data_IF_615430255989
#
_entry.id   IF_615430255989
#
_cell.length_a   1.000
_cell.length_b   1.000
_cell.length_c   1.000
_cell.angle_alpha   90.00
_cell.angle_beta   90.00
_cell.angle_gamma   90.00
#
_symmetry.space_group_name_H-M   'P 1'
#
loop_
_entity.id
_entity.type
_entity.pdbx_description
1 polymer ?
#
# COMPACT_ATOMS: atom_id res chain seq x y z
N UNK A 1 -16.24 58.42 -12.68
CA UNK A 1 -16.02 58.17 -11.10
C UNK A 1 -17.06 56.53 -11.57
N UNK A 2 -16.21 55.46 -11.73
CA UNK A 2 -15.51 54.39 -11.20
C UNK A 2 -14.60 54.03 -12.12
N UNK A 3 -13.54 54.30 -11.96
CA UNK A 3 -12.05 53.24 -12.09
C UNK A 3 -12.44 52.64 -10.79
N UNK A 4 -12.08 50.96 -10.73
CA UNK A 4 -11.97 49.78 -9.42
C UNK A 4 -12.89 49.15 -9.34
N UNK A 5 -12.54 47.85 -10.74
CA UNK A 5 -13.45 46.88 -10.67
C UNK A 5 -12.41 46.08 -11.24
N UNK A 6 -11.45 45.75 -11.36
CA UNK A 6 -10.40 45.09 -12.53
C UNK A 6 -9.30 45.01 -11.19
N UNK A 7 -9.39 44.81 -9.68
CA UNK A 7 -8.42 44.29 -8.98
C UNK A 7 -8.94 43.55 -7.55
N UNK A 8 -9.81 42.49 -8.33
CA UNK A 8 -10.49 41.51 -6.92
C UNK A 8 -10.44 40.63 -7.87
N UNK A 9 -10.47 39.77 -8.78
CA UNK A 9 -10.46 38.70 -8.99
C UNK A 9 -9.27 37.74 -8.87
N UNK A 10 -8.20 37.89 -8.81
CA UNK A 10 -7.43 37.65 -7.91
C UNK A 10 -6.57 36.53 -7.12
N UNK A 11 -7.89 37.19 -6.34
CA UNK A 11 -7.87 36.51 -4.77
C UNK A 11 -8.31 35.55 -4.52
N UNK A 12 -9.31 34.09 -5.20
CA UNK A 12 -9.99 32.74 -4.92
C UNK A 12 -9.11 32.13 -6.07
N UNK A 13 -7.88 31.83 -5.63
CA UNK A 13 -7.69 30.86 -5.95
C UNK A 13 -8.62 29.72 -4.98
N UNK A 14 -9.26 28.73 -5.40
CA UNK A 14 -9.05 27.38 -4.25
C UNK A 14 -7.97 27.28 -4.06
N UNK A 15 -8.01 26.94 -2.56
CA UNK A 15 -6.42 26.54 -2.28
C UNK A 15 -6.99 25.01 -2.68
N UNK A 16 -6.95 23.86 -3.97
CA UNK A 16 -7.17 22.99 -4.21
C UNK A 16 -6.93 22.14 -2.54
N UNK A 17 -7.52 21.79 -1.92
CA UNK A 17 -7.39 20.73 -0.99
C UNK A 17 -6.49 19.61 -1.66
N UNK A 18 -4.99 19.83 -1.51
CA UNK A 18 -4.25 18.67 -1.78
C UNK A 18 -4.98 17.34 -1.35
N UNK A 19 -5.45 16.48 -2.84
CA UNK A 19 -5.66 15.21 -1.96
C UNK A 19 -4.83 14.80 -0.75
N UNK A 20 -5.15 13.79 0.36
CA UNK A 20 -4.58 13.41 1.51
C UNK A 20 -3.68 12.41 0.52
N UNK A 21 -2.18 12.72 0.29
CA UNK A 21 -1.34 11.53 0.10
C UNK A 21 -1.89 10.72 1.26
N UNK A 22 -2.29 9.91 0.54
CA UNK A 22 -3.13 8.62 1.72
C UNK A 22 -1.58 7.35 1.94
N UNK A 23 -0.63 8.51 2.89
CA UNK A 23 0.04 7.52 3.38
C UNK A 23 -0.59 6.22 3.94
N UNK A 24 0.37 5.45 3.67
CA UNK A 24 -0.11 4.33 4.04
C UNK A 24 -0.29 3.62 5.42
N UNK A 25 -1.17 3.81 6.41
CA UNK A 25 -1.28 3.85 7.36
C UNK A 25 -0.85 2.67 7.92
N UNK A 26 -0.34 1.87 8.76
CA UNK A 26 -0.27 0.40 9.20
C UNK A 26 -1.50 -0.28 8.81
N UNK A 27 -1.45 -1.05 7.87
CA UNK A 27 -2.51 -1.91 7.05
C UNK A 27 -2.98 -2.93 8.14
N UNK A 28 -4.25 -3.29 7.77
CA UNK A 28 -4.59 -4.30 8.32
C UNK A 28 -4.57 -5.76 6.98
N UNK A 29 -3.63 -6.67 7.09
CA UNK A 29 -3.28 -7.82 6.15
C UNK A 29 -4.09 -8.53 5.95
N UNK A 30 -4.29 -8.83 4.60
CA UNK A 30 -4.96 -9.32 3.96
C UNK A 30 -5.70 -10.88 4.66
N UNK A 31 -6.71 -10.86 5.57
CA UNK A 31 -6.98 -11.79 6.43
C UNK A 31 -7.26 -13.53 5.80
N UNK A 32 -7.41 -13.64 4.19
CA UNK A 32 -6.99 -14.62 3.33
C UNK A 32 -5.71 -14.59 2.89
N UNK A 33 -4.88 -13.69 2.86
CA UNK A 33 -3.87 -13.43 1.94
C UNK A 33 -2.49 -12.53 2.43
N UNK A 34 -1.72 -13.60 2.91
CA UNK A 34 -0.29 -13.03 3.07
C UNK A 34 0.52 -12.12 2.12
N UNK A 35 -0.21 -11.69 0.90
CA UNK A 35 0.48 -10.57 0.49
C UNK A 35 -0.67 -9.19 0.28
N UNK A 36 -0.17 -8.32 0.66
CA UNK A 36 -0.93 -6.48 0.92
C UNK A 36 -0.16 -6.10 -0.48
N UNK A 37 -0.98 -5.79 -1.69
CA UNK A 37 0.18 -5.21 -2.57
C UNK A 37 -1.23 -3.85 -2.88
N UNK A 38 -0.44 -2.57 -2.27
CA UNK A 38 -1.14 -1.06 -2.56
C UNK A 38 -1.46 -0.44 -3.45
N UNK A 39 0.22 -1.60 -4.12
CA UNK A 39 0.62 0.08 -5.56
C UNK A 39 0.78 -1.22 -7.41
N UNK A 40 0.38 -2.36 -7.05
CA UNK A 40 0.43 -3.46 -7.95
C UNK A 40 1.90 -3.70 -8.27
N UNK A 41 2.70 -3.75 -7.43
CA UNK A 41 4.25 -4.39 -7.77
C UNK A 41 4.25 -5.47 -8.10
N UNK A 42 3.66 -6.45 -7.87
CA UNK A 42 3.58 -7.79 -8.21
C UNK A 42 3.18 -8.06 -9.76
N UNK A 43 2.43 -7.03 -10.47
CA UNK A 43 1.41 -7.29 -11.68
C UNK A 43 1.38 -9.07 -11.92
N UNK A 44 1.57 -9.57 -13.00
CA UNK A 44 1.85 -10.64 -13.45
C UNK A 44 2.18 -11.71 -12.80
N UNK A 45 3.42 -11.91 -11.73
CA UNK A 45 4.52 -12.64 -11.30
C UNK A 45 3.82 -12.63 -9.68
N UNK A 46 2.60 -12.23 -9.11
CA UNK A 46 1.90 -12.27 -8.08
C UNK A 46 1.52 -13.80 -8.30
N UNK A 47 1.46 -14.42 -9.08
CA UNK A 47 1.23 -16.28 -8.80
C UNK A 47 2.62 -16.68 -8.02
N UNK A 48 4.18 -16.36 -8.62
CA UNK A 48 4.63 -17.13 -8.38
C UNK A 48 5.18 -16.41 -6.31
N UNK A 49 4.89 -15.27 -6.44
CA UNK A 49 5.50 -15.09 -5.21
C UNK A 49 4.37 -15.65 -3.85
N UNK A 50 2.84 -16.19 -4.11
CA UNK A 50 2.03 -16.63 -3.82
C UNK A 50 2.63 -18.01 -3.55
N UNK A 51 3.65 -18.77 -4.38
CA UNK A 51 3.73 -20.02 -4.75
C UNK A 51 5.15 -20.33 -3.57
N UNK A 52 6.27 -19.13 -3.73
CA UNK A 52 6.88 -19.14 -2.99
C UNK A 52 6.61 -19.29 -1.79
N UNK A 53 5.69 -18.61 -1.10
CA UNK A 53 5.62 -18.34 0.38
C UNK A 53 4.65 -19.46 0.95
N UNK A 54 4.00 -19.90 -0.32
CA UNK A 54 3.17 -21.36 0.50
C UNK A 54 4.27 -22.64 0.75
N UNK A 55 4.81 -22.48 0.13
CA UNK A 55 5.70 -23.80 0.13
C UNK A 55 6.41 -23.64 1.35
N UNK A 56 7.48 -22.33 1.65
CA UNK A 56 7.85 -21.65 2.79
C UNK A 56 6.80 -22.36 4.40
N UNK A 57 5.86 -21.87 4.16
CA UNK A 57 4.56 -22.69 5.16
C UNK A 57 4.58 -23.87 5.05
N UNK A 58 4.30 -24.53 4.27
CA UNK A 58 3.80 -25.94 3.77
C UNK A 58 5.13 -27.04 4.67
N UNK A 59 6.27 -26.14 4.09
CA UNK A 59 7.36 -27.13 4.51
C UNK A 59 8.44 -26.68 6.15
N UNK A 60 8.53 -25.67 6.38
CA UNK A 60 9.42 -25.11 7.45
C UNK A 60 7.96 -24.35 8.47
N UNK A 61 7.03 -24.23 8.01
CA UNK A 61 6.11 -23.91 8.88
C UNK A 61 6.03 -22.63 9.82
N UNK A 62 6.77 -21.52 8.58
CA UNK A 62 6.76 -20.33 9.10
C UNK A 62 5.65 -19.46 7.87
N UNK A 63 5.27 -18.17 8.70
CA UNK A 63 4.36 -17.67 8.03
C UNK A 63 4.81 -16.46 7.65
N UNK A 64 5.64 -16.04 6.07
CA UNK A 64 5.99 -14.80 5.45
C UNK A 64 4.76 -13.98 4.80
N UNK A 65 4.49 -12.96 5.54
CA UNK A 65 3.44 -11.92 5.23
C UNK A 65 4.50 -11.05 4.05
N UNK A 66 3.94 -10.50 3.19
CA UNK A 66 4.59 -9.16 2.49
C UNK A 66 3.50 -8.08 2.17
N UNK A 67 4.02 -6.96 2.29
CA UNK A 67 3.74 -5.57 2.16
C UNK A 67 4.07 -4.69 0.91
N UNK A 68 3.63 -4.67 0.24
CA UNK A 68 4.16 -3.85 -0.84
C UNK A 68 3.10 -2.06 -0.75
N UNK A 69 3.87 -0.76 -0.67
CA UNK A 69 3.56 0.44 0.03
C UNK A 69 4.74 1.35 -1.12
N UNK A 70 3.79 2.40 -1.18
CA UNK A 70 4.33 3.23 -1.79
C UNK A 70 5.73 4.23 -0.86
N UNK A 71 5.76 4.07 0.22
CA UNK A 71 6.89 4.81 0.92
C UNK A 71 6.18 4.48 2.72
N UNK A 72 7.13 4.66 3.57
CA UNK A 72 6.70 3.92 4.65
C UNK A 72 6.34 5.50 5.75
N UNK A 73 5.93 6.47 5.04
CA UNK A 73 5.14 7.75 5.78
C UNK A 73 5.57 8.40 6.77
N UNK A 74 7.09 8.53 6.24
CA UNK A 74 7.73 9.57 6.69
C UNK A 74 8.57 8.67 8.34
N UNK A 75 8.45 7.13 8.20
CA UNK A 75 8.59 6.50 9.66
C UNK A 75 9.93 5.76 9.02
N UNK A 76 10.95 5.41 9.77
CA UNK A 76 11.57 4.06 9.17
C UNK A 76 11.42 2.90 8.98
N UNK A 77 11.74 2.04 7.82
CA UNK A 77 10.86 1.32 7.23
C UNK A 77 11.33 -0.30 8.65
N UNK A 78 12.09 0.21 9.51
CA UNK A 78 11.89 -1.15 10.87
C UNK A 78 10.32 -0.76 11.66
N UNK A 79 10.49 0.53 11.88
CA UNK A 79 9.38 1.15 12.85
C UNK A 79 8.21 0.74 12.01
N UNK A 80 8.23 1.10 10.81
CA UNK A 80 6.79 0.94 10.26
C UNK A 80 6.23 -0.77 9.76
N UNK A 81 7.26 -1.52 9.55
CA UNK A 81 6.93 -3.12 9.82
C UNK A 81 6.82 -3.40 11.16
N UNK A 82 7.53 -3.38 12.37
CA UNK A 82 7.33 -3.72 13.73
C UNK A 82 5.39 -3.21 14.16
N UNK A 83 5.06 -1.96 13.65
CA UNK A 83 4.01 -1.40 14.08
C UNK A 83 2.60 -2.39 13.29
N UNK A 84 3.25 -2.36 12.13
CA UNK A 84 2.33 -3.34 10.91
C UNK A 84 2.23 -4.96 11.88
N UNK A 85 3.60 -5.02 12.16
CA UNK A 85 3.22 -7.00 12.56
C UNK A 85 2.13 -6.88 14.13
N UNK A 86 3.04 -5.50 14.66
CA UNK A 86 2.02 -5.76 16.20
C UNK A 86 0.41 -5.48 15.95
N UNK A 87 0.27 -4.53 15.25
CA UNK A 87 -1.14 -4.31 14.93
C UNK A 87 -2.12 -5.52 14.42
N UNK A 88 -1.44 -5.90 13.49
CA UNK A 88 -2.14 -7.37 13.15
C UNK A 88 -1.83 -8.79 13.65
N UNK A 89 -1.07 -8.38 15.11
CA UNK A 89 -0.79 -9.60 15.95
C UNK A 89 -0.22 -10.63 15.58
N UNK A 90 1.24 -10.30 14.77
CA UNK A 90 2.25 -11.12 14.00
C UNK A 90 3.04 -11.95 15.79
N UNK A 91 2.70 -13.49 15.18
CA UNK A 91 3.39 -14.11 16.16
C UNK A 91 4.93 -14.80 16.05
N UNK A 92 5.11 -15.10 17.10
CA UNK A 92 6.68 -16.27 16.94
C UNK A 92 7.21 -16.69 15.31
N UNK A 93 5.70 -17.36 14.91
CA UNK A 93 6.69 -18.05 13.85
C UNK A 93 6.21 -17.02 12.63
N UNK A 94 5.28 -15.72 12.18
CA UNK A 94 5.38 -14.97 11.78
C UNK A 94 6.41 -14.07 11.22
N UNK A 95 6.81 -13.83 9.49
CA UNK A 95 7.88 -12.91 9.22
C UNK A 95 7.16 -11.80 8.24
N UNK A 96 7.27 -10.54 8.75
CA UNK A 96 6.43 -9.89 7.62
C UNK A 96 8.24 -8.83 6.80
N UNK A 97 7.66 -9.11 5.54
CA UNK A 97 8.49 -7.87 4.82
C UNK A 97 7.47 -7.17 4.26
N UNK A 98 8.40 -5.85 4.47
CA UNK A 98 7.20 -4.44 4.33
C UNK A 98 8.70 -4.23 3.04
N UNK A 99 8.25 -3.69 1.97
CA UNK A 99 8.85 -3.02 0.79
C UNK A 99 8.02 -1.40 0.37
N UNK A 100 9.02 -0.54 0.19
CA UNK A 100 8.28 0.74 -0.07
C UNK A 100 9.22 0.61 -1.37
N UNK A 101 8.12 0.88 -2.48
CA UNK A 101 8.55 0.73 -3.91
C UNK A 101 9.33 2.50 -4.53
N UNK A 102 8.56 3.31 -4.45
CA UNK A 102 9.16 4.40 -4.25
C UNK A 102 10.71 4.86 -3.71
N UNK A 103 10.97 4.49 -2.52
CA UNK A 103 12.11 4.60 -2.06
C UNK A 103 13.55 3.40 -2.42
N UNK A 104 12.64 2.33 -2.89
CA UNK A 104 13.93 1.33 -2.96
C UNK A 104 14.04 0.55 -1.51
N UNK A 105 13.26 0.72 -0.68
CA UNK A 105 13.59 0.74 0.58
C UNK A 105 12.52 -0.82 1.08
N UNK A 106 13.35 -1.39 1.86
CA UNK A 106 12.33 -2.47 2.71
C UNK A 106 13.09 -2.59 4.04
N UNK A 107 12.07 -3.32 4.68
CA UNK A 107 12.22 -3.93 6.15
C UNK A 107 11.85 -5.13 6.10
N UNK A 108 12.51 -6.11 7.59
CA UNK A 108 12.07 -7.35 7.81
C UNK A 108 11.32 -7.11 9.24
N UNK A 109 10.15 -7.56 9.36
CA UNK A 109 9.94 -7.52 11.22
C UNK A 109 10.04 -9.55 11.35
N UNK A 110 10.21 -9.80 12.32
CA UNK A 110 10.47 -10.77 12.80
C UNK A 110 10.62 -10.99 14.44
N UNK A 111 9.51 -11.51 15.13
CA UNK A 111 9.87 -11.90 16.57
C UNK A 111 11.09 -12.28 17.07
N UNK A 112 11.44 -12.28 18.54
CA UNK A 112 12.49 -12.42 19.02
C UNK A 112 12.44 -14.36 19.25
N UNK A 113 11.70 -14.73 19.38
CA UNK A 113 11.34 -16.24 19.54
C UNK A 113 11.15 -17.01 18.34
N UNK A 114 11.02 -15.85 17.07
CA UNK A 114 10.70 -16.88 15.89
C UNK A 114 11.62 -18.04 15.52
N UNK A 115 12.72 -18.22 16.71
CA UNK A 115 13.87 -19.07 15.80
C UNK A 115 14.81 -19.08 14.92
N UNK A 116 14.57 -17.59 14.19
CA UNK A 116 15.64 -17.34 13.48
C UNK A 116 17.03 -16.22 14.30
N UNK A 117 18.41 -16.47 14.04
CA UNK A 117 19.21 -16.00 14.69
C UNK A 117 18.87 -14.69 13.72
N UNK A 118 19.61 -13.54 14.38
CA UNK A 118 19.84 -12.22 13.53
C UNK A 118 20.73 -11.91 12.33
N UNK A 119 21.45 -12.88 12.27
CA UNK A 119 22.74 -13.22 11.58
C UNK A 119 21.81 -13.81 9.91
N UNK A 120 20.87 -15.21 10.49
CA UNK A 120 20.43 -15.74 9.12
C UNK A 120 19.16 -14.53 8.78
N UNK A 121 18.62 -13.90 9.54
CA UNK A 121 17.30 -13.16 8.54
C UNK A 121 18.65 -11.91 8.26
N UNK A 122 19.65 -11.69 8.39
CA UNK A 122 20.46 -10.39 7.44
C UNK A 122 21.35 -11.01 6.80
N UNK A 123 21.38 -12.29 6.57
CA UNK A 123 22.00 -13.05 5.59
C UNK A 123 20.78 -13.37 4.02
N UNK A 124 19.79 -13.58 4.81
CA UNK A 124 18.61 -12.98 3.52
C UNK A 124 18.34 -11.88 2.94
N UNK A 125 18.37 -11.36 3.98
CA UNK A 125 18.46 -9.69 3.81
C UNK A 125 18.76 -9.07 2.57
N UNK A 126 20.66 -9.15 3.18
CA UNK A 126 21.48 -8.89 2.07
C UNK A 126 21.42 -9.42 0.48
N UNK A 127 21.35 -11.24 1.04
CA UNK A 127 21.38 -12.02 -0.35
C UNK A 127 20.68 -12.01 -1.17
N UNK A 128 19.75 -12.26 -0.62
CA UNK A 128 17.98 -12.36 -1.21
C UNK A 128 17.25 -11.40 -1.34
N UNK A 129 17.07 -10.48 -0.42
CA UNK A 129 15.90 -9.27 -0.83
C UNK A 129 16.03 -8.18 -1.43
N UNK A 130 17.78 -7.62 -0.77
CA UNK A 130 18.47 -6.48 -1.32
C UNK A 130 18.88 -6.08 -2.26
N UNK A 131 19.36 -7.14 -2.95
CA UNK A 131 19.76 -7.43 -4.53
C UNK A 131 18.69 -6.84 -5.33
N UNK A 132 17.36 -7.44 -5.42
CA UNK A 132 16.25 -7.41 -5.96
C UNK A 132 15.49 -6.33 -5.79
N UNK A 133 15.26 -5.43 -4.33
CA UNK A 133 14.86 -4.69 -4.24
C UNK A 133 15.84 -3.58 -4.91
N UNK A 134 17.11 -3.34 -5.05
CA UNK A 134 18.02 -2.20 -5.60
C UNK A 134 17.70 -2.37 -7.07
N UNK A 135 17.35 -3.23 -7.62
CA UNK A 135 16.70 -3.55 -9.11
C UNK A 135 15.36 -3.52 -9.55
N UNK A 136 14.47 -2.82 -8.72
CA UNK A 136 13.13 -2.84 -8.88
C UNK A 136 12.62 -4.28 -8.93
N UNK A 137 12.96 -5.63 -8.87
CA UNK A 137 12.32 -7.25 -8.80
C UNK A 137 11.72 -7.34 -7.69
N UNK A 138 10.56 -6.62 -7.58
CA UNK A 138 9.67 -6.64 -6.22
C UNK A 138 8.88 -7.93 -6.15
N UNK A 139 8.89 -8.42 -7.24
CA UNK A 139 8.75 -9.91 -6.58
C UNK A 139 9.69 -10.74 -6.53
N UNK A 140 10.98 -10.91 -7.16
CA UNK A 140 11.69 -11.19 -6.79
C UNK A 140 12.36 -11.47 -5.12
N UNK A 141 12.33 -9.95 -4.79
CA UNK A 141 12.22 -9.82 -3.62
C UNK A 141 11.91 -11.08 -2.42
N UNK A 142 10.63 -11.19 -2.21
CA UNK A 142 9.00 -11.87 -1.87
C UNK A 142 9.49 -13.05 -1.84
N UNK A 143 10.34 -13.61 -3.29
CA UNK A 143 10.55 -15.11 -3.93
C UNK A 143 11.94 -15.43 -3.06
N UNK A 144 12.51 -14.27 -3.31
CA UNK A 144 14.42 -14.36 -2.82
C UNK A 144 14.04 -14.43 -0.82
N UNK A 145 13.29 -14.08 -0.50
CA UNK A 145 12.82 -14.02 0.71
C UNK A 145 12.58 -15.19 1.36
N UNK A 146 11.25 -15.95 0.97
CA UNK A 146 10.76 -16.91 0.86
C UNK A 146 11.65 -18.20 0.83
N UNK A 147 12.40 -18.20 -0.46
CA UNK A 147 13.10 -19.21 -0.14
C UNK A 147 14.90 -19.25 0.40
N UNK A 148 15.27 -17.73 0.40
CA UNK A 148 16.19 -17.33 1.82
C UNK A 148 15.90 -18.00 3.13
N UNK A 149 15.09 -17.42 3.69
CA UNK A 149 14.28 -18.17 5.01
C UNK A 149 14.05 -19.64 5.00
N UNK A 150 13.81 -20.48 4.02
CA UNK A 150 13.81 -22.11 3.88
C UNK A 150 15.11 -22.79 4.14
N UNK A 151 16.12 -22.04 3.32
CA UNK A 151 17.45 -22.27 2.93
C UNK A 151 17.99 -22.34 4.29
N UNK A 152 18.20 -21.02 5.03
CA UNK A 152 18.54 -21.18 6.46
C UNK A 152 18.02 -21.87 7.42
N UNK A 153 16.60 -22.31 7.49
CA UNK A 153 16.05 -23.07 8.35
C UNK A 153 16.32 -24.64 8.04
N UNK A 154 17.17 -25.17 6.90
CA UNK A 154 17.71 -25.84 6.61
C UNK A 154 19.16 -26.54 6.80
N UNK A 155 19.60 -24.70 7.22
CA UNK A 155 21.53 -25.16 6.85
C UNK A 155 21.64 -24.64 5.33
N UNK A 156 20.72 -24.65 4.77
CA UNK A 156 21.67 -24.64 3.49
C UNK A 156 22.01 -22.85 3.29
N UNK A 157 23.15 -22.68 2.26
CA UNK A 157 23.62 -21.15 2.51
C UNK A 157 22.10 -20.67 1.16
N UNK A 158 22.34 -18.88 1.37
CA UNK A 158 21.13 -18.24 0.84
C UNK A 158 22.16 -17.96 -0.53
N UNK A 159 21.13 -18.27 -1.31
CA UNK A 159 21.06 -17.50 -2.97
C UNK A 159 21.23 -16.47 -3.31
N UNK A 160 21.29 -15.61 -4.41
CA UNK A 160 21.24 -14.52 -5.08
C UNK A 160 19.89 -15.11 -5.84
N UNK A 161 18.91 -14.24 -6.10
CA UNK A 161 17.79 -14.42 -6.71
C UNK A 161 18.49 -14.35 -8.14
N UNK A 162 17.86 -14.79 -9.00
CA UNK A 162 17.77 -14.03 -10.54
C UNK A 162 16.84 -13.35 -11.06
N UNK A 163 17.52 -11.85 -11.20
CA UNK A 163 16.86 -10.34 -11.50
C UNK A 163 15.81 -10.40 -12.56
N UNK A 164 14.64 -10.42 -12.06
CA UNK A 164 13.73 -9.66 -13.28
C UNK A 164 12.87 -8.16 -12.64
N UNK A 165 13.61 -7.32 -13.04
CA UNK A 165 13.24 -6.21 -13.05
C UNK A 165 11.82 -6.03 -13.65
N UNK A 166 10.89 -5.27 -12.53
CA UNK A 166 9.59 -4.99 -12.33
C UNK A 166 9.11 -3.57 -13.10
N UNK A 167 7.96 -3.04 -12.70
CA UNK A 167 7.90 -1.51 -13.21
C UNK A 167 8.75 -1.06 -11.63
N UNK A 168 9.88 0.30 -12.47
CA UNK A 168 10.27 1.32 -11.31
C UNK A 168 9.55 1.65 -10.13
N UNK A 169 8.37 2.31 -10.37
CA UNK A 169 7.42 3.16 -10.02
C UNK A 169 6.17 2.36 -9.58
N UNK A 170 5.97 1.33 -9.40
CA UNK A 170 4.14 1.26 -9.37
C UNK A 170 3.82 2.38 -8.28
N UNK A 171 2.46 2.34 -8.64
CA UNK A 171 1.36 3.62 -7.92
C UNK A 171 1.85 4.75 -8.26
N UNK A 172 2.88 5.43 -9.06
CA UNK A 172 3.42 6.53 -9.54
C UNK A 172 2.61 6.71 -10.71
N UNK A 173 1.85 6.05 -10.96
CA UNK A 173 0.86 6.62 -12.07
C UNK A 173 -0.46 6.59 -11.64
N UNK A 174 -0.69 8.14 -10.32
CA UNK A 174 -1.94 8.11 -10.28
C UNK A 174 -2.73 8.19 -11.16
N UNK A 175 -4.25 7.64 -10.83
CA UNK A 175 -4.94 8.32 -11.81
C UNK A 175 -4.92 9.82 -11.95
N UNK A 176 -4.53 10.11 -13.49
CA UNK A 176 -4.50 11.60 -14.30
C UNK A 176 -6.02 11.66 -14.32
N UNK A 177 -7.04 12.40 -13.87
CA UNK A 177 -7.86 12.46 -14.34
C UNK A 177 -8.09 13.00 -15.98
N UNK A 178 -8.27 11.72 -16.65
CA UNK A 178 -7.72 11.81 -18.32
C UNK A 178 -8.10 10.93 -19.12
N UNK A 179 -7.66 9.65 -18.66
CA UNK A 179 -7.71 8.67 -19.47
C UNK A 179 -9.33 7.47 -18.85
N UNK A 180 -9.92 8.15 -19.64
CA UNK A 180 -11.70 7.09 -20.30
C UNK A 180 -10.85 5.46 -20.21
N UNK A 181 -11.11 4.63 -19.47
CA UNK A 181 -11.67 3.13 -19.67
C UNK A 181 -11.72 2.48 -18.52
N UNK A 182 -12.83 2.59 -17.80
CA UNK A 182 -12.74 1.34 -16.83
C UNK A 182 -12.99 1.71 -15.44
N UNK A 183 -13.94 2.30 -14.56
CA UNK A 183 -14.92 1.84 -14.05
C UNK A 183 -15.88 2.67 -13.32
N UNK A 184 -17.18 2.42 -13.60
CA UNK A 184 -18.33 2.75 -12.96
C UNK A 184 -19.18 1.87 -12.55
N UNK A 185 -19.60 1.77 -11.89
CA UNK A 185 -20.98 2.43 -11.09
C UNK A 185 -21.01 2.96 -9.71
N UNK A 186 -22.12 3.66 -9.32
CA UNK A 186 -22.66 3.93 -7.81
C UNK A 186 -22.04 5.41 -7.34
N UNK A 187 -22.73 6.34 -7.41
CA UNK A 187 -23.09 7.29 -7.19
C UNK A 187 -23.90 8.14 -7.53
N UNK A 188 -25.04 7.40 -8.40
CA UNK A 188 -26.07 7.97 -8.14
C UNK A 188 -27.37 8.35 -7.51
N UNK A 189 -26.21 8.88 -6.58
CA UNK A 189 -27.34 9.25 -5.09
C UNK A 189 -27.68 10.51 -4.75
N UNK A 190 -26.91 11.64 -5.36
CA UNK A 190 -26.70 12.92 -4.94
C UNK A 190 -28.14 13.77 -5.56
N UNK A 191 -28.47 13.24 -6.72
CA UNK A 191 -28.90 14.29 -7.46
C UNK A 191 -30.67 14.57 -6.91
N UNK A 192 -31.27 13.98 -6.98
CA UNK A 192 -32.60 13.57 -5.95
C UNK A 192 -32.75 14.30 -4.87
N UNK A 193 -31.72 14.27 -3.91
CA UNK A 193 -31.98 15.22 -2.10
C UNK A 193 -31.90 16.64 -2.72
N UNK A 194 -31.14 17.13 -3.50
CA UNK A 194 -30.85 18.63 -3.60
C UNK A 194 -32.43 19.26 -4.17
N UNK A 195 -32.97 18.19 -5.07
CA UNK A 195 -34.22 18.89 -5.53
C UNK A 195 -35.63 18.69 -4.72
N UNK A 196 -35.29 17.76 -3.84
CA UNK A 196 -36.25 17.45 -2.73
C UNK A 196 -36.58 18.73 -1.50
N UNK A 197 -34.99 19.37 -1.15
CA UNK A 197 -34.83 20.22 -0.15
C UNK A 197 -35.27 21.62 -0.62
N UNK A 198 -35.03 21.85 -2.24
CA UNK A 198 -35.27 23.25 -2.91
C UNK A 198 -36.74 23.18 -2.92
N UNK A 199 -37.60 21.69 -3.23
CA UNK A 199 -39.32 22.32 -3.44
C UNK A 199 -39.58 22.39 -2.31
N UNK A 200 -38.90 21.91 -0.79
CA UNK A 200 -39.82 21.74 0.67
C UNK A 200 -39.83 23.15 1.02
N UNK A 201 -38.51 23.88 0.28
CA UNK A 201 -38.03 25.25 0.93
C UNK A 201 -39.10 26.20 0.77
N UNK A 202 -39.39 26.07 -0.74
CA UNK A 202 -40.20 26.93 -2.12
C UNK A 202 -41.73 26.97 -1.54
N UNK A 203 -42.14 25.94 -0.73
CA UNK A 203 -43.57 25.70 -0.62
C UNK A 203 -43.88 25.97 0.91
N UNK A 204 -42.63 26.38 2.06
CA UNK A 204 -43.06 26.96 3.54
C UNK A 204 -42.91 28.39 3.21
N UNK A 205 -42.14 29.01 2.10
CA UNK A 205 -42.51 30.47 1.92
C UNK A 205 -43.62 30.69 1.65
N UNK A 206 -44.59 30.31 0.70
CA UNK A 206 -45.52 30.95 0.32
C UNK A 206 -46.53 30.14 1.14
N UNK A 207 -46.66 29.57 2.24
CA UNK A 207 -47.81 29.74 3.39
C UNK A 207 -47.05 30.63 4.57
N UNK A 208 -46.64 31.48 4.50
CA UNK A 208 -46.20 32.51 5.13
C UNK A 208 -46.86 34.53 4.91
N UNK A 209 -47.23 34.14 3.32
CA UNK A 209 -48.09 35.18 2.74
C UNK A 209 -49.40 35.04 2.56
N UNK A 210 -49.96 34.04 3.33
CA UNK A 210 -51.39 33.86 3.09
C UNK A 210 -51.87 34.31 4.88
N UNK A 211 -51.29 34.14 5.83
CA UNK A 211 -51.43 34.38 6.71
C UNK A 211 -50.93 35.86 7.79
N UNK A 212 -50.41 36.95 6.57
CA UNK A 212 -51.01 37.98 6.79
C UNK A 212 -51.75 38.82 5.94
#
# INVERSE_FOLDING_TARGET
MAGALLALCALLLPLLPAAPSRADTPLDLDAGGRITDTVGALGQRRAQVITAIERLRTTQRVQLYVTYVRDFSGRSGRAWADATADRNGLGERDVLLAVATHGRQYAVSADKLSGFRADQLKAVATTAIAPAVAQHDWAGAAIGAADGYGAVLRGEPVRPPAISPGNPDPGGEGLVPGHRRVWAPVAMGGGLCVLGLYLCARRASRRRRAAQ
#
